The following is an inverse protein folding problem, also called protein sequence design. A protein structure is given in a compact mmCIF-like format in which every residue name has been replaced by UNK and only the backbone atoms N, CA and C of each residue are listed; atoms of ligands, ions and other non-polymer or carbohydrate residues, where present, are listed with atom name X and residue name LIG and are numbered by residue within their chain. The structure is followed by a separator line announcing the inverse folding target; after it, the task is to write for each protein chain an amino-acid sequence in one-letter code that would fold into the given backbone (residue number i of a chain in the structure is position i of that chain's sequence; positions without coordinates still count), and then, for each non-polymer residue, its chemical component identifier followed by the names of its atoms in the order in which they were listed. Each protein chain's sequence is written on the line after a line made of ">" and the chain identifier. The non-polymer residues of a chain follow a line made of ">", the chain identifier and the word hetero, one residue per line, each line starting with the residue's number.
data_IF_973852012991
#
_entry.id   IF_973852012991
#
_cell.length_a   1.000
_cell.length_b   1.000
_cell.length_c   1.000
_cell.angle_alpha   90.00
_cell.angle_beta   90.00
_cell.angle_gamma   90.00
#
_symmetry.space_group_name_H-M   'P 1'
#
loop_
_entity.id
_entity.type
_entity.pdbx_description
1 polymer ?
#
# COMPACT_ATOMS: atom_id res chain seq x y z
N UNK A 1 49.40 11.38 -24.26
CA UNK A 1 48.74 10.02 -23.98
C UNK A 1 46.86 9.52 -24.71
N UNK A 2 47.34 9.19 -25.65
CA UNK A 2 46.39 8.89 -26.17
C UNK A 2 45.51 7.94 -25.83
N UNK A 3 44.16 8.25 -25.61
CA UNK A 3 43.15 7.19 -25.38
C UNK A 3 42.74 6.40 -26.22
N UNK A 4 42.74 5.23 -25.75
CA UNK A 4 42.57 3.78 -26.38
C UNK A 4 40.89 4.14 -27.24
N UNK A 5 41.23 4.19 -28.58
CA UNK A 5 39.67 4.48 -29.29
C UNK A 5 38.86 3.53 -28.74
N UNK A 6 39.26 1.95 -28.54
CA UNK A 6 37.88 1.19 -28.28
C UNK A 6 37.85 1.41 -26.65
N UNK A 7 37.93 2.06 -25.98
CA UNK A 7 37.54 2.24 -24.28
C UNK A 7 36.51 4.46 -24.59
N UNK A 8 36.99 5.03 -25.75
CA UNK A 8 35.94 5.89 -26.18
C UNK A 8 34.66 5.43 -26.88
N UNK A 9 34.68 4.19 -27.55
CA UNK A 9 33.55 3.50 -28.26
C UNK A 9 32.59 3.24 -26.99
N UNK A 10 33.30 2.70 -26.09
CA UNK A 10 32.72 1.53 -24.93
C UNK A 10 31.58 2.37 -24.30
N UNK A 11 32.37 3.72 -23.74
CA UNK A 11 32.17 5.21 -23.00
C UNK A 11 30.85 5.57 -23.58
N UNK A 12 31.21 5.95 -25.09
CA UNK A 12 29.84 6.65 -25.78
C UNK A 12 28.21 5.52 -26.00
N UNK A 13 29.05 4.31 -26.39
CA UNK A 13 27.63 3.38 -26.35
C UNK A 13 26.84 2.99 -24.48
N UNK A 14 27.89 3.38 -23.64
CA UNK A 14 26.86 3.29 -22.04
C UNK A 14 26.14 4.71 -22.09
N UNK A 15 27.39 5.64 -22.10
CA UNK A 15 26.14 7.10 -22.43
C UNK A 15 24.78 7.21 -23.02
N UNK A 16 25.32 6.70 -24.28
CA UNK A 16 23.77 6.55 -24.92
C UNK A 16 22.44 5.37 -24.23
N UNK A 17 23.21 4.48 -23.65
CA UNK A 17 22.26 3.70 -23.06
C UNK A 17 21.66 4.58 -21.95
N UNK A 18 22.63 4.90 -21.10
CA UNK A 18 22.12 5.57 -20.05
C UNK A 18 20.95 6.67 -20.44
N UNK A 19 20.99 7.27 -20.87
CA UNK A 19 20.19 8.75 -21.98
C UNK A 19 18.90 8.25 -22.20
N UNK A 20 19.05 6.66 -23.06
CA UNK A 20 17.87 6.14 -23.88
C UNK A 20 17.34 5.48 -22.32
N UNK A 21 17.67 5.24 -21.45
CA UNK A 21 16.47 4.23 -20.27
C UNK A 21 16.04 5.57 -19.17
N UNK A 22 17.06 6.88 -18.85
CA UNK A 22 16.50 8.27 -18.57
C UNK A 22 15.13 8.53 -19.42
N UNK A 23 15.32 8.58 -20.27
CA UNK A 23 14.21 9.13 -21.11
C UNK A 23 12.95 7.96 -21.11
N UNK A 24 12.98 6.50 -20.90
CA UNK A 24 11.66 5.76 -20.67
C UNK A 24 11.59 6.17 -19.40
N UNK A 25 12.33 6.64 -18.03
CA UNK A 25 11.36 6.64 -16.87
C UNK A 25 10.95 8.02 -16.96
N UNK A 26 11.43 8.96 -17.38
CA UNK A 26 10.24 10.03 -17.83
C UNK A 26 9.50 10.03 -18.17
N UNK A 27 9.60 9.05 -19.56
CA UNK A 27 8.12 8.71 -20.26
C UNK A 27 7.03 8.20 -19.58
N UNK A 28 7.70 7.03 -18.41
CA UNK A 28 6.75 6.65 -17.43
C UNK A 28 6.57 7.78 -16.33
N UNK A 29 7.07 8.16 -16.00
CA UNK A 29 6.89 9.08 -14.60
C UNK A 29 5.54 10.47 -15.57
N UNK A 30 6.16 10.91 -16.55
CA UNK A 30 4.84 11.80 -17.17
C UNK A 30 3.71 10.71 -18.04
N UNK A 31 3.79 9.66 -18.16
CA UNK A 31 2.49 8.85 -18.51
C UNK A 31 2.27 8.54 -17.10
N UNK A 32 2.13 8.32 -15.52
CA UNK A 32 2.04 8.06 -14.46
C UNK A 32 1.39 9.43 -14.05
N UNK A 33 1.78 10.77 -14.49
CA UNK A 33 1.60 12.24 -13.97
C UNK A 33 -0.16 12.38 -14.83
N UNK A 34 -0.01 11.78 -16.23
CA UNK A 34 -0.90 11.94 -16.69
C UNK A 34 -2.19 10.91 -16.33
N UNK A 35 -2.49 9.70 -15.36
CA UNK A 35 -3.13 8.93 -15.47
C UNK A 35 -3.49 9.39 -14.12
N UNK A 36 -3.14 10.18 -13.13
CA UNK A 36 -3.75 10.73 -11.78
C UNK A 36 -4.82 11.79 -12.23
N UNK A 37 -5.36 12.16 -13.09
CA UNK A 37 -6.50 13.11 -13.51
C UNK A 37 -7.88 12.36 -13.77
N UNK A 38 -8.15 11.04 -14.08
CA UNK A 38 -8.92 10.51 -14.73
C UNK A 38 -10.26 10.30 -13.03
N UNK A 39 -11.77 10.44 -13.39
CA UNK A 39 -12.33 10.39 -12.02
C UNK A 39 -12.36 8.64 -11.98
N UNK A 40 -12.55 8.25 -11.04
CA UNK A 40 -12.51 6.69 -10.42
C UNK A 40 -13.41 5.97 -11.16
N UNK A 41 -12.40 5.67 -12.74
CA UNK A 41 -12.82 4.18 -13.00
C UNK A 41 -12.50 3.18 -12.59
N UNK A 42 -13.36 1.52 -12.26
CA UNK A 42 -13.27 1.12 -10.93
C UNK A 42 -11.76 0.28 -11.24
N UNK A 43 -10.95 0.23 -10.70
CA UNK A 43 -9.74 0.24 -11.04
C UNK A 43 -8.05 -0.49 -10.02
N UNK A 44 -8.62 0.40 -8.85
CA UNK A 44 -7.21 -0.19 -7.84
C UNK A 44 -8.72 0.16 -6.85
N UNK A 45 -8.82 -0.54 -5.68
CA UNK A 45 -8.98 0.02 -4.69
C UNK A 45 -8.34 0.46 -3.35
N UNK A 46 -8.58 0.79 -2.23
CA UNK A 46 -7.47 1.33 -1.66
C UNK A 46 -6.75 -0.41 -1.26
N UNK A 47 -5.57 -0.22 -1.05
CA UNK A 47 -4.80 -0.95 -0.61
C UNK A 47 -3.61 -1.52 0.65
N UNK A 48 -3.24 -2.55 0.70
CA UNK A 48 -2.13 -2.44 1.59
C UNK A 48 -0.80 -2.75 0.73
N UNK A 49 0.13 -2.92 0.73
CA UNK A 49 1.27 -2.45 0.41
C UNK A 49 2.31 -4.65 1.15
N UNK A 50 1.31 -5.43 0.90
CA UNK A 50 1.38 -6.70 1.82
C UNK A 50 3.18 -6.99 1.60
N UNK A 51 3.76 -7.08 0.14
CA UNK A 51 4.80 -7.10 -0.33
C UNK A 51 5.98 -6.27 0.11
N UNK A 52 5.58 -4.94 0.45
CA UNK A 52 7.07 -4.27 1.54
C UNK A 52 6.80 -4.38 2.55
N UNK A 53 5.45 -4.47 3.40
CA UNK A 53 5.23 -4.83 4.85
C UNK A 53 6.09 -6.10 5.07
N UNK A 54 6.18 -7.40 4.24
CA UNK A 54 7.07 -8.46 4.38
C UNK A 54 7.99 -7.78 3.99
N UNK A 55 8.85 -7.48 2.96
CA UNK A 55 10.44 -6.70 3.12
C UNK A 55 10.94 -6.60 4.55
N UNK A 56 9.70 -5.55 5.33
CA UNK A 56 10.46 -5.02 6.39
C UNK A 56 10.35 -6.16 7.62
N UNK A 57 9.12 -6.76 7.69
CA UNK A 57 9.04 -7.96 8.52
C UNK A 57 10.33 -9.20 8.54
N UNK A 58 10.40 -9.64 7.48
CA UNK A 58 11.17 -10.59 7.32
C UNK A 58 12.46 -10.68 7.80
N UNK A 59 13.45 -9.66 8.21
CA UNK A 59 14.39 -9.44 9.04
C UNK A 59 14.16 -9.52 10.48
N UNK A 60 13.16 -9.08 10.83
CA UNK A 60 12.83 -8.83 12.49
C UNK A 60 12.64 -10.68 12.69
N UNK A 61 11.64 -11.31 11.81
CA UNK A 61 10.97 -12.72 12.20
C UNK A 61 12.00 -13.56 11.98
N UNK A 62 13.65 -13.11 11.05
CA UNK A 62 14.66 -14.35 11.03
C UNK A 62 15.54 -14.11 12.12
N UNK A 63 15.80 -12.66 13.19
CA UNK A 63 16.15 -12.29 14.20
C UNK A 63 16.00 -13.14 15.36
N UNK A 64 14.27 -13.20 15.47
CA UNK A 64 14.08 -13.57 16.15
C UNK A 64 13.59 -14.98 16.68
N UNK A 65 13.71 -15.92 15.68
CA UNK A 65 14.49 -17.70 15.53
C UNK A 65 13.40 -18.10 16.02
N UNK A 66 12.17 -17.49 16.52
CA UNK A 66 10.76 -18.03 16.74
C UNK A 66 10.08 -19.16 16.04
N UNK A 67 9.78 -20.38 15.93
CA UNK A 67 8.42 -20.57 14.86
C UNK A 67 7.14 -19.81 14.72
N UNK A 68 6.94 -19.76 13.33
CA UNK A 68 5.64 -19.23 12.63
C UNK A 68 4.55 -19.29 13.30
N UNK A 69 4.09 -20.13 14.03
CA UNK A 69 3.36 -20.03 14.80
C UNK A 69 3.11 -19.65 16.55
N UNK A 70 4.20 -19.19 16.84
CA UNK A 70 4.61 -19.04 18.10
C UNK A 70 4.74 -17.41 17.98
N UNK A 71 5.07 -16.76 16.87
CA UNK A 71 4.64 -15.40 16.45
C UNK A 71 3.55 -15.07 16.00
N UNK A 72 2.94 -15.49 15.63
CA UNK A 72 1.46 -15.64 15.07
C UNK A 72 0.79 -15.55 16.35
N UNK A 73 0.31 -16.58 16.76
CA UNK A 73 -0.42 -16.66 18.15
C UNK A 73 0.21 -14.90 19.23
N UNK A 74 1.41 -14.53 19.54
CA UNK A 74 1.80 -13.42 20.15
C UNK A 74 1.59 -12.45 19.90
N UNK A 75 1.34 -12.06 18.09
CA UNK A 75 0.75 -10.85 17.29
C UNK A 75 -0.64 -11.01 17.36
N UNK A 76 -1.81 -11.98 17.62
CA UNK A 76 -2.82 -12.16 17.49
C UNK A 76 -3.62 -12.22 16.12
N UNK A 77 -2.49 -12.97 14.88
CA UNK A 77 -2.79 -13.48 13.83
C UNK A 77 -2.62 -14.98 13.33
N UNK A 78 -2.79 -15.48 12.22
CA UNK A 78 -2.55 -17.12 12.17
C UNK A 78 -1.82 -17.59 11.48
N UNK A 79 -0.87 -17.99 11.33
CA UNK A 79 0.22 -18.54 10.65
C UNK A 79 0.49 -18.56 9.07
N UNK A 80 -0.55 -18.37 8.85
CA UNK A 80 -1.05 -18.61 7.21
C UNK A 80 -0.59 -16.75 6.64
N UNK A 81 -1.20 -16.63 7.93
CA UNK A 81 -1.52 -14.99 7.63
C UNK A 81 0.12 -14.10 7.38
N UNK A 82 0.77 -14.68 8.07
CA UNK A 82 1.96 -14.45 7.97
C UNK A 82 2.97 -14.67 6.44
N UNK A 83 2.28 -16.27 6.23
CA UNK A 83 2.65 -16.70 5.27
C UNK A 83 2.45 -15.80 3.90
N UNK A 84 0.79 -15.31 3.90
CA UNK A 84 0.27 -14.41 2.84
C UNK A 84 1.08 -12.94 3.09
N UNK A 85 1.83 -12.78 3.88
CA UNK A 85 2.27 -11.26 4.04
C UNK A 85 3.60 -11.33 3.27
N UNK A 86 4.25 -12.49 3.75
CA UNK A 86 6.00 -13.25 2.87
C UNK A 86 5.37 -13.17 1.66
N UNK A 87 4.58 -13.71 1.05
CA UNK A 87 4.10 -13.80 -0.20
C UNK A 87 3.43 -13.13 -1.28
N UNK A 88 3.63 -11.24 -0.41
CA UNK A 88 3.34 -10.03 -0.76
C UNK A 88 1.05 -10.62 -1.47
N UNK A 89 0.63 -11.38 -0.79
CA UNK A 89 -0.83 -11.62 -0.74
C UNK A 89 -1.49 -10.49 0.14
N UNK A 90 -2.82 -10.18 -0.20
CA UNK A 90 -3.60 -9.30 0.38
C UNK A 90 -4.51 -9.88 1.84
N UNK A 91 -4.46 -9.38 2.67
CA UNK A 91 -4.79 -9.31 4.14
C UNK A 91 -5.90 -8.52 4.39
N UNK A 92 -6.49 -8.76 6.08
CA UNK A 92 -7.94 -8.27 5.72
C UNK A 92 -6.89 -6.94 7.19
N UNK A 93 -7.65 -5.65 6.71
CA UNK A 93 -6.55 -4.35 7.44
C UNK A 93 -6.39 -4.04 9.01
N UNK A 94 -6.97 -5.09 9.58
CA UNK A 94 -7.09 -5.24 11.21
C UNK A 94 -6.08 -6.16 11.16
N UNK A 95 -5.28 -7.22 10.19
CA UNK A 95 -4.00 -7.97 10.61
C UNK A 95 -3.38 -7.09 10.14
N UNK A 96 -3.20 -6.19 9.00
CA UNK A 96 -1.84 -5.10 9.11
C UNK A 96 -2.01 -4.38 10.18
N UNK A 97 -2.81 -3.99 10.67
CA UNK A 97 -2.31 -3.19 12.10
C UNK A 97 -1.82 -4.31 13.15
N UNK A 98 -2.50 -5.39 13.27
CA UNK A 98 -1.84 -6.18 14.71
C UNK A 98 -0.42 -6.45 14.15
N UNK A 99 0.37 -6.81 12.97
CA UNK A 99 1.32 -7.06 12.52
C UNK A 99 2.14 -5.74 12.81
N UNK A 100 1.74 -4.44 12.27
CA UNK A 100 2.62 -3.25 12.34
C UNK A 100 2.67 -2.82 13.85
N UNK A 101 1.41 -3.11 14.80
CA UNK A 101 2.15 -2.22 16.05
C UNK A 101 2.81 -3.77 16.67
N UNK A 102 2.90 -4.85 16.36
CA UNK A 102 4.18 -5.83 17.09
C UNK A 102 5.41 -5.42 16.07
N UNK A 103 5.61 -4.92 15.45
CA UNK A 103 6.63 -5.11 14.60
C UNK A 103 7.07 -3.51 14.92
N UNK A 104 6.71 -2.54 15.59
CA UNK A 104 7.26 -1.39 15.71
C UNK A 104 6.89 -0.18 14.29
N UNK A 105 5.99 -0.70 13.21
CA UNK A 105 6.16 -0.33 12.60
C UNK A 105 4.69 0.65 11.88
N UNK A 106 4.61 1.74 11.29
CA UNK A 106 3.90 2.45 10.64
C UNK A 106 2.57 1.71 9.94
N UNK A 107 1.49 1.45 9.99
CA UNK A 107 0.67 0.76 9.14
C UNK A 107 0.46 1.99 7.98
N UNK A 108 0.24 3.06 8.19
CA UNK A 108 0.04 4.27 6.95
C UNK A 108 1.03 4.20 6.23
N UNK A 109 2.29 3.87 6.57
CA UNK A 109 3.38 3.84 5.29
C UNK A 109 3.22 2.50 4.61
N UNK A 110 2.39 1.71 4.87
CA UNK A 110 1.95 0.88 3.43
C UNK A 110 0.94 1.03 2.97
N UNK A 111 0.09 2.13 3.24
CA UNK A 111 -1.14 2.39 2.48
C UNK A 111 -1.32 2.54 1.36
N UNK A 112 -1.95 2.07 0.56
CA UNK A 112 -2.03 2.19 -1.01
C UNK A 112 -3.27 2.99 -1.37
N UNK A 113 -3.67 4.36 -1.80
CA UNK A 113 -4.72 5.00 -1.78
C UNK A 113 -5.48 4.59 -2.70
N UNK A 114 -6.59 4.26 -2.93
CA UNK A 114 -7.18 4.07 -4.56
C UNK A 114 -6.05 5.14 -5.55
N UNK A 115 -6.69 4.57 -6.60
CA UNK A 115 -5.97 5.34 -8.13
C UNK A 115 -7.21 6.42 -8.70
N UNK A 116 -7.28 7.69 -8.38
CA UNK A 116 -7.79 8.60 -9.29
C UNK A 116 -8.82 9.25 -7.78
N UNK A 117 -8.62 8.76 -6.74
CA UNK A 117 -9.51 9.07 -5.31
C UNK A 117 -8.96 10.91 -5.71
N UNK A 118 -10.20 11.29 -5.27
CA UNK A 118 -10.10 12.56 -4.75
C UNK A 118 -9.10 13.25 -3.67
N UNK A 119 -8.03 14.17 -3.74
CA UNK A 119 -7.39 14.87 -2.78
C UNK A 119 -8.27 14.59 -1.23
N UNK A 120 -7.45 14.55 -0.05
CA UNK A 120 -8.05 14.40 1.43
C UNK A 120 -8.91 15.82 1.42
N UNK A 121 -9.83 15.61 2.06
CA UNK A 121 -10.61 16.71 2.38
C UNK A 121 -9.62 17.92 3.47
N UNK A 122 -9.69 18.91 2.86
CA UNK A 122 -9.05 19.95 3.97
C UNK A 122 -9.89 20.32 5.38
N UNK A 123 -11.37 19.98 5.39
CA UNK A 123 -12.44 20.48 6.38
C UNK A 123 -12.45 19.15 6.94
N UNK A 124 -12.99 18.35 8.15
CA UNK A 124 -14.12 17.77 8.64
C UNK A 124 -14.92 17.85 7.55
N UNK A 125 -15.78 16.53 7.49
CA UNK A 125 -17.35 16.82 6.85
C UNK A 125 -17.80 17.42 7.77
N UNK A 126 -18.85 18.55 7.80
CA UNK A 126 -19.84 18.78 8.57
C UNK A 126 -20.60 18.04 8.63
N UNK A 127 -20.88 17.11 9.83
CA UNK A 127 -21.94 16.45 10.93
C UNK A 127 -23.19 16.98 10.64
N UNK A 128 -24.11 17.13 9.54
CA UNK A 128 -25.39 17.97 9.78
C UNK A 128 -26.04 17.56 11.49
N UNK A 129 -25.70 18.67 11.88
CA UNK A 129 -26.43 18.53 13.85
C UNK A 129 -27.98 18.85 13.12
N UNK A 130 -28.43 17.43 13.63
CA UNK A 130 -30.20 17.77 13.31
C UNK A 130 -31.04 17.46 12.52
N UNK A 131 -30.41 16.07 11.53
CA UNK A 131 -31.73 15.48 10.99
C UNK A 131 -31.63 14.54 12.23
N UNK A 132 -32.66 14.59 13.15
CA UNK A 132 -32.97 13.51 14.17
C UNK A 132 -34.13 12.74 12.59
N UNK A 133 -34.07 11.62 12.85
CA UNK A 133 -34.68 10.74 12.11
C UNK A 133 -35.81 10.74 12.78
N UNK A 134 -36.97 11.29 12.74
CA UNK A 134 -38.65 11.12 12.67
C UNK A 134 -39.13 9.84 12.33
N UNK A 135 -38.64 9.04 12.77
CA UNK A 135 -39.67 7.74 12.58
C UNK A 135 -40.74 7.70 13.65
N UNK A 136 -41.74 8.14 12.77
CA UNK A 136 -43.10 7.74 13.83
C UNK A 136 -43.20 6.46 14.22
N UNK A 137 -43.48 6.24 15.71
CA UNK A 137 -43.62 5.08 16.41
C UNK A 137 -44.75 4.79 16.10
N UNK A 138 -45.07 3.69 14.89
CA UNK A 138 -46.60 3.28 14.72
C UNK A 138 -45.99 1.88 15.95
N UNK A 139 -46.37 2.31 17.33
CA UNK A 139 -46.80 1.35 17.69
C UNK A 139 -48.00 0.77 17.62
N UNK A 140 -48.34 -0.58 16.72
CA UNK A 140 -49.27 -1.75 16.80
C UNK A 140 -48.65 -2.72 18.31
N UNK A 141 -49.08 -2.45 19.42
CA UNK A 141 -49.55 -3.44 20.38
C UNK A 141 -49.94 -4.92 20.35
N UNK A 142 -49.28 -5.39 20.77
CA UNK A 142 -49.52 -6.79 20.96
C UNK A 142 -51.06 -6.52 21.82
N UNK A 143 -52.15 -8.11 20.72
CA UNK A 143 -53.07 -8.12 21.98
C UNK A 143 -52.88 -9.60 21.06
N UNK A 144 -53.88 -10.79 22.30
CA UNK A 144 -53.72 -11.72 22.44
C UNK A 144 -54.18 -12.69 21.19
#
# INVERSE_FOLDING_TARGET
>A
MSGDPSILRAMARLRKALEKRMRMDDRAEELAAREGGRPIRSGVLAAFDTAALGRKLRPMLEYDGRGWRVLADEIGVTSPDLSRVMAGQDIAAGKVFAICDWAGLNPRSFYRPPLGAPPPRKRPRRVPHGRVFHGKSTETGVGL
#
